data_IF_627232824067
#
_entry.id   IF_627232824067
#
_cell.length_a   1.000
_cell.length_b   1.000
_cell.length_c   1.000
_cell.angle_alpha   90.00
_cell.angle_beta   90.00
_cell.angle_gamma   90.00
#
_symmetry.space_group_name_H-M   'P 1'
#
loop_
_entity.id
_entity.type
_entity.pdbx_description
1 polymer ?
#
# COMPACT_ATOMS: atom_id res chain seq x y z
N UNK A 1 -7.07 14.56 95.97
CA UNK A 1 -7.93 13.98 94.49
C UNK A 1 -7.25 13.13 94.34
N UNK A 2 -6.68 11.86 94.08
CA UNK A 2 -7.68 10.61 95.00
C UNK A 2 -7.24 9.54 94.61
N UNK A 3 -5.89 8.99 95.06
CA UNK A 3 -6.95 7.32 95.33
C UNK A 3 -6.49 5.91 94.34
N UNK A 4 -5.67 5.03 94.32
CA UNK A 4 -5.31 4.01 95.31
C UNK A 4 -6.11 2.82 94.11
N UNK A 5 -5.31 2.01 94.19
CA UNK A 5 -5.66 0.40 94.24
C UNK A 5 -6.87 -0.65 93.63
N UNK A 6 -6.22 -1.88 93.56
CA UNK A 6 -7.05 -2.66 92.71
C UNK A 6 -7.16 -3.31 91.04
N UNK A 7 -7.09 -4.17 91.54
CA UNK A 7 -6.49 -5.64 92.32
C UNK A 7 -6.44 -6.57 91.17
N UNK A 8 -5.34 -7.40 91.77
CA UNK A 8 -5.45 -9.16 91.50
C UNK A 8 -5.51 -10.05 90.90
N UNK A 9 -5.03 -11.00 90.32
CA UNK A 9 -4.69 -12.51 90.41
C UNK A 9 -5.63 -13.00 89.57
N UNK A 10 -5.80 -14.22 88.86
CA UNK A 10 -5.55 -15.59 89.00
C UNK A 10 -6.01 -16.38 87.27
N UNK A 11 -5.23 -17.29 86.86
CA UNK A 11 -5.34 -18.12 85.62
C UNK A 11 -4.46 -18.85 84.94
N UNK A 12 -3.69 -19.82 85.99
CA UNK A 12 -3.01 -20.84 85.30
C UNK A 12 -3.53 -21.59 84.39
N UNK A 13 -2.88 -22.11 83.13
CA UNK A 13 -3.23 -23.01 82.43
C UNK A 13 -2.45 -23.55 81.14
N UNK A 14 -1.55 -24.33 81.35
CA UNK A 14 0.06 -24.33 80.69
C UNK A 14 -0.86 -25.11 79.07
N UNK A 15 0.18 -25.39 78.43
CA UNK A 15 0.04 -26.44 77.79
C UNK A 15 0.60 -26.29 76.19
N UNK A 16 2.18 -26.35 75.58
CA UNK A 16 2.48 -26.66 74.44
C UNK A 16 2.71 -25.82 73.14
N UNK A 17 4.01 -25.17 72.76
CA UNK A 17 4.72 -24.45 71.95
C UNK A 17 4.73 -25.98 71.19
N UNK A 18 4.11 -25.67 69.27
CA UNK A 18 4.15 -25.96 68.48
C UNK A 18 4.60 -24.89 66.94
N UNK A 19 5.56 -24.78 66.73
CA UNK A 19 5.59 -23.69 65.41
C UNK A 19 5.85 -24.43 64.07
N UNK A 20 5.20 -23.82 63.33
CA UNK A 20 4.60 -24.38 62.41
C UNK A 20 5.55 -24.78 61.14
N UNK A 21 4.96 -25.23 59.75
CA UNK A 21 4.77 -24.76 58.43
C UNK A 21 3.20 -24.75 57.50
N UNK A 22 2.85 -23.45 57.74
CA UNK A 22 2.22 -22.70 56.38
C UNK A 22 2.05 -23.75 55.03
N UNK A 23 0.49 -23.45 55.07
CA UNK A 23 -0.09 -23.83 53.70
C UNK A 23 -1.00 -22.61 53.46
N UNK A 24 -1.22 -22.02 52.37
CA UNK A 24 -1.61 -20.53 51.85
C UNK A 24 -3.33 -21.00 51.54
N UNK A 25 -3.97 -19.80 52.07
CA UNK A 25 -5.08 -19.08 51.36
C UNK A 25 -5.09 -18.63 50.32
N UNK A 26 -6.15 -19.02 49.43
CA UNK A 26 -6.60 -18.39 47.84
C UNK A 26 -7.63 -19.26 47.23
N UNK A 27 -8.99 -18.34 47.61
CA UNK A 27 -9.87 -18.79 46.46
C UNK A 27 -10.00 -18.92 45.49
N UNK A 28 -10.13 -19.53 43.81
CA UNK A 28 -9.54 -19.29 43.10
C UNK A 28 -10.55 -19.34 42.04
N UNK A 29 -11.91 -19.59 42.38
CA UNK A 29 -12.86 -20.10 41.27
C UNK A 29 -13.90 -19.12 40.84
N UNK A 30 -13.68 -17.88 41.18
CA UNK A 30 -15.14 -16.47 40.80
C UNK A 30 -14.29 -16.01 39.25
N UNK A 31 -13.27 -16.23 38.94
CA UNK A 31 -11.94 -15.48 37.88
C UNK A 31 -12.44 -16.06 36.54
N UNK A 32 -13.22 -17.20 36.83
CA UNK A 32 -12.89 -18.20 35.23
C UNK A 32 -13.88 -18.29 34.27
N UNK A 33 -14.91 -16.81 34.99
CA UNK A 33 -16.06 -16.68 33.48
C UNK A 33 -16.15 -15.72 33.02
N UNK A 34 -15.43 -14.52 33.37
CA UNK A 34 -15.43 -13.07 32.98
C UNK A 34 -14.62 -13.05 31.50
N UNK A 35 -13.65 -14.14 31.48
CA UNK A 35 -12.60 -13.72 30.20
C UNK A 35 -13.15 -14.15 29.03
N UNK A 36 -14.24 -15.47 28.71
CA UNK A 36 -14.20 -15.77 27.48
C UNK A 36 -15.99 -15.14 26.59
N UNK A 37 -15.90 -13.84 27.24
CA UNK A 37 -16.98 -13.15 26.30
C UNK A 37 -16.57 -12.10 25.83
N UNK A 38 -15.06 -11.59 25.53
CA UNK A 38 -14.57 -10.53 25.03
C UNK A 38 -13.33 -10.51 23.48
N UNK A 39 -13.60 -11.91 23.11
CA UNK A 39 -12.52 -12.36 22.03
C UNK A 39 -13.09 -12.82 21.01
N UNK A 40 -14.30 -12.28 20.68
CA UNK A 40 -14.92 -13.19 19.84
C UNK A 40 -15.92 -11.52 18.57
N UNK A 41 -15.39 -11.07 19.00
CA UNK A 41 -16.03 -9.82 18.01
C UNK A 41 -14.97 -8.61 17.35
N UNK A 42 -13.80 -9.04 17.60
CA UNK A 42 -12.63 -8.35 16.89
C UNK A 42 -11.83 -8.79 15.52
N UNK A 43 -12.75 -9.92 15.30
CA UNK A 43 -12.30 -10.29 13.92
C UNK A 43 -13.07 -10.36 12.29
N UNK A 44 -13.77 -9.17 12.35
CA UNK A 44 -14.38 -9.18 10.74
C UNK A 44 -15.05 -8.23 9.95
N UNK A 45 -13.87 -7.11 10.11
CA UNK A 45 -13.54 -6.21 8.61
C UNK A 45 -12.36 -5.65 9.00
N UNK A 46 -11.85 -6.90 8.34
CA UNK A 46 -10.29 -6.71 7.55
C UNK A 46 -10.70 -6.39 6.30
N UNK A 47 -11.50 -5.36 5.80
CA UNK A 47 -11.87 -5.48 4.34
C UNK A 47 -10.53 -4.91 4.00
N UNK A 48 -10.33 -5.69 2.76
CA UNK A 48 -8.99 -5.48 2.02
C UNK A 48 -9.08 -3.84 1.37
N UNK A 49 -8.53 -3.19 1.75
CA UNK A 49 -8.15 -1.64 0.70
C UNK A 49 -7.88 -2.01 -0.50
N UNK A 50 -8.74 -2.44 -1.20
CA UNK A 50 -8.64 -2.37 -2.50
C UNK A 50 -8.15 -0.83 -2.61
N UNK A 51 -7.10 -0.62 -2.60
CA UNK A 51 -6.72 0.89 -3.10
C UNK A 51 -7.08 0.81 -4.52
N UNK A 52 -8.39 1.09 -5.01
CA UNK A 52 -9.31 2.10 -6.44
C UNK A 52 -7.29 2.67 -6.37
N UNK A 53 -6.70 2.73 -7.88
CA UNK A 53 -5.90 3.19 -8.70
C UNK A 53 -6.24 4.90 -8.77
N UNK A 54 -5.69 5.40 -8.46
CA UNK A 54 -6.58 6.90 -8.40
C UNK A 54 -5.49 7.52 -9.85
N UNK A 55 -6.04 7.94 -10.91
CA UNK A 55 -5.22 8.33 -11.68
C UNK A 55 -4.51 9.76 -11.35
N UNK A 56 -4.89 10.04 -10.52
CA UNK A 56 -4.24 11.29 -9.29
C UNK A 56 -2.96 10.61 -9.11
N UNK A 57 -2.71 9.88 -8.08
CA UNK A 57 -1.69 9.12 -7.50
C UNK A 57 -1.13 8.48 -9.14
N UNK A 58 -1.17 8.07 -9.60
CA UNK A 58 -0.49 7.64 -11.48
C UNK A 58 0.47 8.55 -11.96
N UNK A 59 -0.59 9.97 -12.26
CA UNK A 59 0.35 10.76 -12.02
C UNK A 59 1.32 11.63 -11.88
N UNK A 60 1.17 11.29 -10.54
CA UNK A 60 2.01 11.79 -8.86
C UNK A 60 2.93 10.69 -9.43
N UNK A 61 3.27 9.65 -9.45
CA UNK A 61 4.36 9.05 -9.73
C UNK A 61 5.17 8.82 -11.06
N UNK A 62 4.15 9.15 -12.05
CA UNK A 62 5.01 9.82 -13.72
C UNK A 62 5.81 10.59 -13.56
N UNK A 63 5.58 12.03 -12.89
CA UNK A 63 5.88 12.79 -12.67
C UNK A 63 7.54 12.72 -11.69
N UNK A 64 7.08 11.73 -10.49
CA UNK A 64 8.33 11.63 -9.57
C UNK A 64 9.46 10.94 -9.81
N UNK A 65 9.28 9.95 -11.09
CA UNK A 65 9.59 8.90 -11.88
C UNK A 65 10.54 9.38 -12.67
N UNK A 66 10.47 11.22 -13.01
CA UNK A 66 10.60 11.75 -14.49
C UNK A 66 10.05 11.37 -15.85
N UNK A 67 9.21 11.01 -15.96
CA UNK A 67 8.34 10.28 -17.19
C UNK A 67 8.36 11.34 -17.97
N UNK A 68 7.98 12.48 -17.53
CA UNK A 68 7.55 13.71 -17.85
C UNK A 68 8.61 14.37 -18.78
N UNK A 69 10.09 13.92 -18.69
CA UNK A 69 11.29 14.39 -19.31
C UNK A 69 11.34 13.87 -20.54
N UNK A 70 10.92 12.87 -20.68
CA UNK A 70 10.66 12.36 -22.65
C UNK A 70 9.28 12.34 -22.70
N UNK A 71 8.60 11.98 -22.31
CA UNK A 71 6.74 12.15 -22.69
C UNK A 71 5.89 13.01 -21.88
N UNK A 72 5.36 13.85 -22.92
CA UNK A 72 4.25 14.69 -22.05
C UNK A 72 3.05 13.99 -22.54
N UNK A 73 2.07 14.89 -21.48
CA UNK A 73 1.34 13.80 -21.04
C UNK A 73 -0.18 14.98 -21.79
N UNK A 74 -0.14 16.02 -21.91
CA UNK A 74 -0.98 17.11 -22.52
C UNK A 74 -1.56 17.20 -23.81
N UNK A 75 -1.98 17.20 -24.50
CA UNK A 75 -2.86 17.33 -25.85
C UNK A 75 -3.45 18.46 -26.24
N UNK A 76 -3.87 18.61 -27.77
CA UNK A 76 -3.21 17.68 -28.35
C UNK A 76 -1.90 17.81 -28.88
N UNK A 77 -1.04 16.92 -29.39
CA UNK A 77 0.44 16.96 -30.16
C UNK A 77 0.55 18.69 -30.37
N UNK A 78 2.02 18.96 -29.69
CA UNK A 78 2.21 20.38 -29.57
C UNK A 78 3.07 20.93 -30.75
N UNK A 79 3.62 19.81 -31.66
CA UNK A 79 4.95 19.63 -32.49
C UNK A 79 4.28 20.32 -34.09
N UNK A 80 5.33 21.83 -34.28
CA UNK A 80 4.80 22.25 -35.82
C UNK A 80 5.62 21.73 -37.08
N UNK A 81 6.63 21.88 -36.87
CA UNK A 81 8.06 21.49 -37.53
C UNK A 81 8.66 19.92 -37.44
N UNK A 82 9.42 19.69 -38.24
CA UNK A 82 9.96 18.45 -38.26
C UNK A 82 11.26 18.63 -37.11
N UNK A 83 11.95 19.67 -36.78
CA UNK A 83 12.84 20.45 -35.47
C UNK A 83 11.97 19.79 -34.23
N UNK A 84 10.79 20.14 -34.08
CA UNK A 84 9.98 19.88 -33.37
C UNK A 84 10.17 18.59 -32.41
N UNK A 85 9.67 17.97 -33.92
CA UNK A 85 9.58 16.31 -33.65
C UNK A 85 10.79 15.53 -33.33
N UNK A 86 12.03 16.09 -33.90
CA UNK A 86 13.21 15.32 -33.91
C UNK A 86 14.47 15.94 -32.02
N UNK A 87 13.54 16.81 -31.98
CA UNK A 87 13.72 17.23 -30.52
C UNK A 87 13.21 16.17 -29.17
N UNK A 88 12.04 15.89 -29.76
CA UNK A 88 11.30 15.21 -28.56
C UNK A 88 12.40 13.99 -28.06
N UNK A 89 12.24 13.44 -27.16
CA UNK A 89 13.14 12.23 -26.49
C UNK A 89 12.28 11.25 -26.69
N UNK A 90 10.91 11.10 -26.27
CA UNK A 90 10.42 10.10 -26.48
C UNK A 90 8.66 10.31 -27.14
N UNK A 91 7.85 9.28 -27.84
CA UNK A 91 6.39 9.73 -27.77
C UNK A 91 5.62 10.16 -27.11
N UNK A 92 4.61 11.39 -27.57
CA UNK A 92 3.46 11.67 -26.63
C UNK A 92 2.36 10.80 -26.02
N UNK A 93 2.15 10.91 -24.92
CA UNK A 93 1.68 10.35 -24.36
C UNK A 93 -0.07 10.41 -23.59
N UNK A 94 -0.69 11.71 -24.61
CA UNK A 94 -1.49 12.67 -24.63
C UNK A 94 -2.91 11.57 -24.68
N UNK A 95 -2.67 10.89 -25.31
CA UNK A 95 -4.43 9.75 -26.06
C UNK A 95 -3.78 8.25 -25.50
N UNK A 96 -3.13 7.91 -24.41
CA UNK A 96 -2.33 6.86 -24.60
C UNK A 96 -3.55 6.08 -24.17
N UNK A 97 -4.43 5.97 -23.47
CA UNK A 97 -5.55 5.06 -23.17
C UNK A 97 -6.17 4.73 -24.66
N UNK A 98 -6.42 5.32 -25.41
CA UNK A 98 -7.23 5.59 -26.94
C UNK A 98 -6.05 4.32 -27.37
N UNK A 99 -5.03 4.07 -27.84
CA UNK A 99 -4.23 3.62 -28.00
C UNK A 99 -3.75 2.02 -27.30
N UNK A 100 -3.34 1.91 -26.85
CA UNK A 100 -3.02 1.16 -25.79
C UNK A 100 -3.91 -0.05 -25.01
N UNK A 101 -3.32 -1.21 -24.56
CA UNK A 101 -4.40 -2.39 -24.06
C UNK A 101 -4.20 -2.43 -22.49
N UNK A 102 -5.09 -1.92 -21.19
CA UNK A 102 -4.34 -2.23 -20.37
C UNK A 102 -3.49 -3.18 -19.63
N UNK A 103 -3.70 -4.22 -20.00
CA UNK A 103 -2.46 -5.75 -19.32
C UNK A 103 -1.13 -5.35 -20.12
N UNK A 104 -1.67 -5.22 -21.70
CA UNK A 104 0.21 -5.24 -22.24
C UNK A 104 0.95 -3.94 -21.56
N UNK A 105 -0.21 -3.03 -21.14
CA UNK A 105 1.04 -1.67 -20.93
C UNK A 105 1.12 -1.76 -19.46
N UNK A 106 0.68 -2.57 -18.77
CA UNK A 106 1.22 -2.77 -17.36
C UNK A 106 2.31 -3.37 -17.61
N UNK A 107 2.01 -4.97 -18.10
CA UNK A 107 3.17 -5.66 -18.16
C UNK A 107 4.40 -5.14 -18.75
N UNK A 108 4.42 -4.25 -19.79
CA UNK A 108 5.16 -3.41 -19.88
C UNK A 108 5.98 -2.72 -19.24
N UNK A 109 5.23 -1.85 -18.58
CA UNK A 109 6.03 -0.98 -17.28
C UNK A 109 6.99 -1.86 -16.24
N UNK A 110 6.24 -2.98 -15.81
CA UNK A 110 7.01 -3.69 -14.93
C UNK A 110 8.14 -4.32 -15.40
N UNK A 111 8.46 -4.84 -16.58
CA UNK A 111 9.66 -5.29 -17.92
C UNK A 111 9.51 -4.62 -19.26
N UNK A 112 9.79 -3.48 -18.85
CA UNK A 112 10.20 -2.46 -20.61
C UNK A 112 11.40 -3.88 -21.17
N UNK A 113 10.64 -4.06 -22.59
CA UNK A 113 11.10 -4.15 -23.43
C UNK A 113 11.15 -3.08 -25.06
N UNK A 114 12.42 -3.18 -25.36
CA UNK A 114 12.67 -2.77 -26.78
C UNK A 114 11.29 -2.81 -27.89
N UNK A 115 10.46 -1.69 -27.95
CA UNK A 115 9.17 -1.70 -29.10
C UNK A 115 9.85 -2.15 -30.31
N UNK A 116 11.07 -1.51 -30.53
CA UNK A 116 11.82 -0.94 -32.28
C UNK A 116 13.36 -1.23 -31.88
N UNK A 117 13.85 -1.41 -33.00
CA UNK A 117 15.17 -1.54 -32.53
C UNK A 117 16.21 -0.48 -32.72
N UNK A 118 16.15 0.70 -33.14
CA UNK A 118 16.80 1.76 -32.72
C UNK A 118 16.28 2.88 -32.11
N UNK A 119 17.21 3.67 -31.72
CA UNK A 119 16.32 5.06 -30.96
C UNK A 119 15.46 5.61 -31.32
N UNK A 120 14.58 6.56 -30.31
CA UNK A 120 14.11 7.24 -30.89
C UNK A 120 14.47 8.54 -32.00
N UNK A 121 13.25 8.74 -32.96
CA UNK A 121 13.89 9.40 -33.94
C UNK A 121 15.41 9.76 -34.43
N UNK A 122 15.69 8.76 -34.46
CA UNK A 122 17.54 7.58 -34.85
C UNK A 122 17.05 6.64 -36.05
N UNK A 123 17.76 7.00 -37.09
CA UNK A 123 18.04 6.03 -37.98
C UNK A 123 19.06 5.13 -38.09
N UNK A 124 19.95 5.01 -37.06
CA UNK A 124 21.55 5.20 -37.30
C UNK A 124 22.12 4.31 -35.79
N UNK A 125 21.48 4.91 -34.72
CA UNK A 125 21.36 4.82 -33.00
C UNK A 125 20.54 3.29 -32.52
N UNK A 126 21.13 2.37 -32.51
CA UNK A 126 20.41 1.37 -31.49
C UNK A 126 19.71 1.52 -30.51
N UNK A 127 18.59 0.92 -30.05
CA UNK A 127 18.17 1.27 -28.68
C UNK A 127 18.40 0.74 -28.01
N UNK A 128 19.04 0.91 -26.76
CA UNK A 128 19.68 0.98 -26.34
C UNK A 128 18.88 0.20 -24.67
N UNK A 129 17.52 0.03 -25.06
CA UNK A 129 16.86 -0.51 -23.73
C UNK A 129 16.92 -0.38 -22.83
N UNK A 130 16.77 1.10 -22.42
CA UNK A 130 17.00 1.73 -21.09
C UNK A 130 16.00 2.35 -20.58
N UNK A 131 15.01 2.04 -21.58
CA UNK A 131 13.40 2.68 -20.09
C UNK A 131 13.60 1.84 -19.03
N UNK A 132 12.76 2.78 -18.11
CA UNK A 132 12.87 2.82 -16.68
C UNK A 132 11.64 1.96 -16.40
N UNK A 133 11.86 1.02 -15.74
CA UNK A 133 11.13 -0.22 -15.27
C UNK A 133 10.37 0.33 -13.87
N UNK A 134 9.15 0.13 -13.49
CA UNK A 134 8.19 0.31 -12.75
C UNK A 134 7.89 -1.00 -11.49
N UNK A 135 8.21 -0.96 -10.57
CA UNK A 135 7.75 -2.02 -9.36
C UNK A 135 7.01 -1.73 -8.35
N UNK A 136 6.25 -3.14 -8.26
CA UNK A 136 5.03 -3.12 -7.42
C UNK A 136 3.55 -2.22 -7.68
N UNK A 137 3.13 -1.39 -6.83
CA UNK A 137 2.16 -0.83 -7.03
C UNK A 137 2.21 0.50 -8.31
N UNK A 138 3.58 0.82 -8.36
CA UNK A 138 3.81 2.27 -9.23
C UNK A 138 3.42 1.66 -10.78
N UNK A 139 3.20 0.30 -10.93
CA UNK A 139 3.09 -0.32 -12.56
C UNK A 139 1.59 0.25 -12.84
N UNK A 140 0.53 -0.31 -11.74
CA UNK A 140 -0.49 -0.06 -11.69
C UNK A 140 -1.12 1.29 -11.86
N UNK A 141 -0.33 2.13 -10.98
CA UNK A 141 -0.93 3.10 -10.58
C UNK A 141 -0.71 4.19 -12.19
N UNK A 142 0.63 4.10 -12.68
CA UNK A 142 1.00 4.79 -13.53
C UNK A 142 0.01 3.82 -15.57
N UNK A 143 -0.01 2.53 -15.09
CA UNK A 143 -1.03 2.78 -15.77
C UNK A 143 -2.04 3.21 -15.95
N UNK A 144 -2.89 2.98 -14.75
CA UNK A 144 -4.40 3.60 -14.83
C UNK A 144 -4.82 4.91 -14.92
N UNK A 145 -3.65 6.21 -14.90
CA UNK A 145 -3.20 7.61 -15.37
C UNK A 145 -3.15 7.84 -16.76
N UNK A 146 -2.31 6.36 -17.28
CA UNK A 146 -2.35 6.70 -19.03
C UNK A 146 -3.32 6.21 -19.51
N UNK A 147 -3.97 5.30 -18.87
CA UNK A 147 -5.25 4.70 -19.53
C UNK A 147 -6.49 5.78 -19.21
N UNK A 148 -6.51 6.46 -18.48
CA UNK A 148 -7.31 7.92 -18.15
C UNK A 148 -7.10 8.22 -19.23
N UNK A 149 -6.33 8.59 -20.37
CA UNK A 149 -5.58 9.45 -21.16
C UNK A 149 -6.58 9.48 -22.58
N UNK A 150 -7.65 9.61 -22.74
CA UNK A 150 -9.07 9.15 -24.04
C UNK A 150 -9.09 10.49 -24.94
N UNK A 151 -8.71 9.87 -25.96
CA UNK A 151 -9.84 11.17 -26.96
C UNK A 151 -11.17 10.27 -27.64
N UNK A 152 -12.16 11.61 -27.96
CA UNK A 152 -13.40 11.04 -28.38
C UNK A 152 -13.67 10.28 -29.81
N UNK A 153 -12.53 10.62 -30.74
CA UNK A 153 -12.07 10.25 -31.72
C UNK A 153 -11.83 8.55 -31.84
N UNK A 154 -11.70 8.00 -30.90
CA UNK A 154 -10.96 6.77 -30.83
C UNK A 154 -12.70 5.99 -29.91
N UNK A 155 -13.28 5.43 -30.45
CA UNK A 155 -14.24 4.61 -29.50
C UNK A 155 -13.71 3.51 -28.73
N UNK A 156 -13.78 2.99 -27.25
CA UNK A 156 -13.24 2.07 -26.48
C UNK A 156 -14.22 0.47 -27.11
N UNK A 157 -13.34 -0.43 -26.81
CA UNK A 157 -13.94 -1.81 -27.41
C UNK A 157 -14.23 -2.22 -28.60
N UNK A 158 -13.74 -1.16 -29.60
CA UNK A 158 -14.00 -1.91 -31.14
C UNK A 158 -13.38 -2.38 -31.23
N UNK A 159 -11.61 -2.53 -31.11
CA UNK A 159 -10.33 -2.99 -31.80
C UNK A 159 -10.34 -4.31 -30.62
N UNK A 160 -11.04 -5.73 -30.75
CA UNK A 160 -10.18 -6.76 -30.06
C UNK A 160 -8.94 -7.18 -30.32
N UNK A 161 -8.66 -7.29 -29.42
CA UNK A 161 -7.33 -7.89 -29.41
C UNK A 161 -7.34 -9.42 -29.40
N UNK A 162 -6.34 -9.72 -30.53
CA UNK A 162 -5.89 -11.63 -30.73
C UNK A 162 -5.27 -11.79 -29.69
N UNK A 163 -5.75 -13.06 -29.01
CA UNK A 163 -4.79 -13.71 -28.15
C UNK A 163 -4.07 -14.82 -28.44
#
# INVERSE_FOLDING_TARGET
MADAQGGERRGDGGGKSVSPPDVRIGGENVMKSILKAALSTAFLIAAASSSSAEPAAGKAVFEAKGCAQCHYTDGPAREKTIDDQLAKKGPELWYAGSKFQKGWLAGWLADPKPIRPLKFNSLDEENADDHPKLAGDDAANVTDFLMSLTVDAVEAGVIKPKR
#
